data_IF_926668600953
#
_entry.id   IF_926668600953
#
_cell.length_a   1.000
_cell.length_b   1.000
_cell.length_c   1.000
_cell.angle_alpha   90.00
_cell.angle_beta   90.00
_cell.angle_gamma   90.00
#
_symmetry.space_group_name_H-M   'P 1'
#
loop_
_entity.id
_entity.type
_entity.pdbx_description
1 polymer ?
#
# COMPACT_ATOMS: atom_id res chain seq x y z
N UNK A 1 -13.85 24.38 -36.80
CA UNK A 1 -15.20 25.57 -37.18
C UNK A 1 -15.80 25.05 -35.73
N UNK A 2 -16.10 23.66 -35.31
CA UNK A 2 -16.68 23.57 -34.40
C UNK A 2 -16.56 23.85 -32.92
N UNK A 3 -14.83 23.72 -32.40
CA UNK A 3 -14.57 24.55 -31.58
C UNK A 3 -14.59 26.21 -31.36
N UNK A 4 -14.62 26.42 -32.28
CA UNK A 4 -14.91 28.63 -32.32
C UNK A 4 -16.15 28.71 -32.45
N UNK A 5 -17.41 28.04 -32.81
CA UNK A 5 -18.37 28.28 -32.30
C UNK A 5 -18.78 27.82 -30.84
N UNK A 6 -17.99 27.49 -30.02
CA UNK A 6 -18.30 27.40 -28.21
C UNK A 6 -17.67 28.81 -27.63
N UNK A 7 -16.89 29.56 -28.46
CA UNK A 7 -16.00 29.92 -27.71
C UNK A 7 -16.58 31.35 -27.30
N UNK A 8 -17.64 32.22 -27.78
CA UNK A 8 -18.43 32.74 -27.14
C UNK A 8 -19.19 32.70 -25.85
N UNK A 9 -20.17 31.45 -25.95
CA UNK A 9 -20.62 31.01 -24.87
C UNK A 9 -19.51 30.76 -23.10
N UNK A 10 -18.46 30.05 -23.66
CA UNK A 10 -16.98 30.00 -22.73
C UNK A 10 -16.44 31.07 -22.51
N UNK A 11 -16.70 31.65 -22.98
CA UNK A 11 -16.40 33.52 -22.66
C UNK A 11 -17.34 34.90 -22.09
N UNK A 12 -18.67 34.09 -22.15
CA UNK A 12 -20.22 34.62 -21.03
C UNK A 12 -19.90 33.64 -20.01
N UNK A 13 -19.15 33.02 -20.20
CA UNK A 13 -19.31 32.39 -18.20
C UNK A 13 -18.27 32.42 -17.81
N UNK A 14 -17.10 33.23 -18.19
CA UNK A 14 -16.01 33.87 -17.47
C UNK A 14 -15.07 33.45 -17.02
N UNK A 15 -14.86 31.72 -17.65
CA UNK A 15 -13.73 31.22 -17.13
C UNK A 15 -12.50 31.41 -18.24
N UNK A 16 -11.43 30.64 -17.28
CA UNK A 16 -10.45 30.95 -17.89
C UNK A 16 -9.90 29.96 -18.92
N UNK A 17 -9.44 30.69 -20.07
CA UNK A 17 -9.30 29.60 -21.15
C UNK A 17 -8.09 29.41 -21.73
N UNK A 18 -7.89 28.00 -21.52
CA UNK A 18 -6.54 27.48 -22.24
C UNK A 18 -6.60 26.95 -23.34
N UNK A 19 -5.65 27.39 -24.44
CA UNK A 19 -6.01 26.71 -25.77
C UNK A 19 -4.64 25.43 -25.76
N UNK A 20 -4.73 24.60 -26.59
CA UNK A 20 -2.92 23.63 -27.00
C UNK A 20 -3.46 23.73 -28.39
N UNK A 21 -2.56 24.52 -29.04
CA UNK A 21 -2.45 24.56 -30.70
C UNK A 21 -1.50 24.68 -31.54
N UNK A 22 -1.49 24.13 -32.37
CA UNK A 22 0.56 24.35 -33.38
C UNK A 22 0.07 25.54 -33.98
N UNK A 23 -0.87 26.49 -33.83
CA UNK A 23 -0.81 27.79 -34.88
C UNK A 23 -0.95 28.89 -33.55
N UNK A 24 -0.48 30.03 -32.96
CA UNK A 24 -0.38 30.88 -32.73
C UNK A 24 -1.21 31.82 -33.02
N UNK A 25 -1.79 31.96 -34.25
CA UNK A 25 -2.39 32.40 -35.43
C UNK A 25 -4.04 32.37 -35.45
N UNK A 26 -4.23 31.10 -34.76
CA UNK A 26 -5.56 30.36 -35.00
C UNK A 26 -6.33 31.48 -34.21
N UNK A 27 -7.86 31.34 -34.72
CA UNK A 27 -8.88 31.20 -33.80
C UNK A 27 -9.34 31.01 -32.49
N UNK A 28 -8.65 30.08 -32.21
CA UNK A 28 -8.86 29.52 -30.98
C UNK A 28 -7.61 30.01 -29.85
N UNK A 29 -6.75 30.35 -30.54
CA UNK A 29 -5.27 30.46 -29.30
C UNK A 29 -5.58 31.93 -29.51
N UNK A 30 -6.01 32.92 -30.40
CA UNK A 30 -6.59 34.49 -30.32
C UNK A 30 -7.76 34.84 -29.47
N UNK A 31 -8.69 33.57 -28.87
CA UNK A 31 -9.45 33.73 -28.02
C UNK A 31 -9.07 33.23 -26.86
N UNK A 32 -7.82 32.73 -26.73
CA UNK A 32 -7.46 32.05 -25.03
C UNK A 32 -7.17 33.27 -24.50
N UNK A 33 -6.99 32.79 -23.13
CA UNK A 33 -6.38 33.58 -22.15
C UNK A 33 -4.95 32.84 -21.83
N UNK A 34 -4.76 31.94 -22.72
CA UNK A 34 -3.21 31.07 -22.27
C UNK A 34 -3.24 30.32 -23.42
N UNK A 35 -1.88 30.45 -24.26
CA UNK A 35 -2.25 29.84 -25.59
C UNK A 35 -0.44 29.09 -25.25
N UNK A 36 -0.99 28.04 -25.47
CA UNK A 36 0.12 26.42 -25.61
C UNK A 36 0.49 26.18 -26.76
N UNK A 37 1.43 25.89 -27.34
CA UNK A 37 2.09 25.69 -28.53
C UNK A 37 2.88 24.36 -28.55
N UNK A 38 1.98 23.26 -29.42
CA UNK A 38 1.93 21.95 -30.06
C UNK A 38 2.09 21.56 -31.23
N UNK A 39 2.32 22.75 -31.49
CA UNK A 39 2.81 21.96 -32.71
C UNK A 39 4.00 21.51 -33.50
N UNK A 40 3.87 20.68 -34.43
CA UNK A 40 4.84 19.81 -35.19
C UNK A 40 4.99 20.17 -36.51
N UNK A 41 6.33 20.03 -37.19
CA UNK A 41 6.45 20.25 -38.60
C UNK A 41 5.95 19.28 -39.42
N UNK A 42 5.46 17.97 -39.27
CA UNK A 42 4.76 16.91 -40.03
C UNK A 42 4.27 16.23 -39.05
N UNK A 43 3.01 15.37 -39.69
CA UNK A 43 2.74 14.09 -39.14
C UNK A 43 3.67 12.81 -39.50
N UNK A 44 3.37 12.13 -38.97
CA UNK A 44 4.44 10.69 -38.83
C UNK A 44 3.52 9.78 -40.20
N UNK A 45 2.71 10.13 -40.63
CA UNK A 45 1.80 9.67 -41.80
C UNK A 45 2.46 9.56 -43.06
N UNK A 46 2.45 9.04 -43.92
CA UNK A 46 3.72 9.01 -44.98
C UNK A 46 2.89 10.20 -46.11
N UNK A 47 1.47 10.42 -45.79
CA UNK A 47 1.04 11.60 -46.90
C UNK A 47 0.79 13.05 -46.06
N UNK A 48 1.31 13.11 -44.76
CA UNK A 48 1.22 14.29 -44.12
C UNK A 48 -0.34 14.79 -44.01
N UNK A 49 -1.25 13.48 -43.45
CA UNK A 49 -2.98 13.92 -43.67
C UNK A 49 -3.69 13.19 -41.65
N UNK A 50 -2.74 12.06 -41.64
CA UNK A 50 -3.32 11.37 -40.47
C UNK A 50 -2.99 11.63 -39.41
N UNK A 51 -3.83 12.41 -38.05
CA UNK A 51 -3.15 12.75 -37.24
C UNK A 51 -2.40 11.90 -36.35
N UNK A 52 -1.35 12.15 -36.01
CA UNK A 52 -0.20 11.20 -35.66
C UNK A 52 1.06 11.97 -34.32
N UNK A 53 1.76 13.03 -35.20
CA UNK A 53 2.83 13.28 -34.17
C UNK A 53 2.27 14.74 -33.53
N UNK A 54 1.30 15.33 -34.45
CA UNK A 54 0.39 16.50 -33.60
C UNK A 54 -0.49 16.06 -32.19
N UNK A 55 -1.31 14.38 -32.46
CA UNK A 55 -1.94 14.32 -31.36
C UNK A 55 -0.98 13.71 -30.08
N UNK A 56 -0.01 13.32 -30.71
CA UNK A 56 1.41 12.73 -29.37
C UNK A 56 1.43 13.69 -28.82
N UNK A 57 1.73 15.00 -29.34
CA UNK A 57 2.13 16.42 -29.44
C UNK A 57 1.39 16.60 -27.89
N UNK A 58 0.18 16.90 -28.12
CA UNK A 58 -0.31 17.06 -27.55
C UNK A 58 -1.44 16.59 -26.53
N UNK A 59 -1.12 15.32 -26.38
CA UNK A 59 -1.38 14.33 -25.21
C UNK A 59 0.13 14.43 -24.06
N UNK A 60 1.31 14.46 -24.97
CA UNK A 60 2.02 15.06 -23.89
C UNK A 60 2.25 16.22 -23.17
N UNK A 61 1.72 17.43 -23.28
CA UNK A 61 1.67 18.54 -23.62
C UNK A 61 0.36 18.93 -21.98
N UNK A 62 -0.53 17.94 -22.03
CA UNK A 62 -1.31 18.10 -21.41
C UNK A 62 -1.10 17.20 -20.34
N UNK A 63 -0.34 16.27 -20.26
CA UNK A 63 0.23 15.06 -19.55
C UNK A 63 1.22 16.34 -18.46
N UNK A 64 2.05 17.06 -18.91
CA UNK A 64 2.86 17.61 -18.62
C UNK A 64 1.97 18.62 -17.89
N UNK A 65 1.17 19.24 -18.19
CA UNK A 65 0.11 20.58 -17.38
C UNK A 65 -0.25 20.16 -16.37
N UNK A 66 -1.20 18.93 -16.39
CA UNK A 66 -1.41 17.36 -15.15
C UNK A 66 -0.37 17.69 -14.03
N UNK A 67 0.37 17.38 -14.79
CA UNK A 67 2.07 16.98 -13.66
C UNK A 67 2.45 17.93 -12.56
N UNK A 68 2.13 19.16 -13.39
CA UNK A 68 2.83 20.56 -13.27
C UNK A 68 1.75 21.17 -12.26
N UNK A 69 0.43 20.98 -12.32
CA UNK A 69 -1.09 21.07 -11.72
C UNK A 69 -0.60 20.63 -10.27
N UNK A 70 -0.41 19.18 -10.31
CA UNK A 70 -0.63 18.15 -9.40
C UNK A 70 0.45 18.61 -8.12
N UNK A 71 1.98 19.16 -8.66
CA UNK A 71 2.91 19.55 -7.88
C UNK A 71 2.75 20.53 -7.33
N UNK A 72 1.84 21.68 -8.17
CA UNK A 72 1.41 22.95 -7.96
C UNK A 72 0.77 23.04 -6.40
N UNK A 73 -0.50 21.93 -6.77
CA UNK A 73 -1.22 21.38 -5.75
C UNK A 73 -0.88 20.92 -4.45
N UNK A 74 0.39 20.33 -4.30
CA UNK A 74 0.51 19.59 -3.29
C UNK A 74 0.24 18.61 -3.62
N UNK A 75 -0.49 17.60 -4.71
CA UNK A 75 -1.24 16.60 -4.12
C UNK A 75 -0.29 15.31 -4.40
N UNK A 76 -0.28 14.15 -3.35
CA UNK A 76 0.56 13.02 -2.62
C UNK A 76 -0.29 12.26 -2.81
N UNK A 77 0.59 11.23 -2.63
CA UNK A 77 0.20 9.84 -2.91
C UNK A 77 -1.19 9.53 -2.02
N UNK A 78 -1.29 9.82 -1.09
CA UNK A 78 -2.39 9.74 -0.38
C UNK A 78 -3.45 10.06 -0.85
N UNK A 79 -3.40 11.67 -1.83
CA UNK A 79 -4.39 12.13 -1.96
C UNK A 79 -5.13 11.05 -3.62
N UNK A 80 -3.83 10.59 -4.21
CA UNK A 80 -4.09 9.93 -5.53
C UNK A 80 -5.04 8.60 -4.57
N UNK A 81 -4.50 8.05 -3.79
CA UNK A 81 -5.30 6.83 -2.92
C UNK A 81 -6.33 6.31 -3.05
N UNK A 82 -6.78 7.94 -2.20
CA UNK A 82 -8.23 8.26 -1.87
C UNK A 82 -9.10 8.48 -3.49
N UNK A 83 -8.99 8.51 -4.01
CA UNK A 83 -9.12 9.41 -5.28
C UNK A 83 -9.47 7.63 -6.53
N UNK A 84 -8.90 6.89 -6.14
CA UNK A 84 -8.31 5.68 -6.52
C UNK A 84 -8.68 4.47 -5.61
N UNK A 85 -9.71 4.18 -4.46
CA UNK A 85 -9.22 3.28 -3.57
C UNK A 85 -9.44 1.48 -3.91
N UNK A 86 -10.06 1.53 -5.41
CA UNK A 86 -10.02 -0.10 -6.14
C UNK A 86 -9.07 -0.61 -6.96
N UNK A 87 -8.10 0.49 -6.98
CA UNK A 87 -6.91 0.01 -7.37
C UNK A 87 -5.59 -0.60 -6.85
N UNK A 88 -4.69 -1.51 -6.98
CA UNK A 88 -3.97 -1.83 -6.62
C UNK A 88 -3.16 -1.05 -5.85
N UNK A 89 -2.68 0.24 -6.03
CA UNK A 89 -2.38 1.52 -5.86
C UNK A 89 -2.61 2.15 -4.68
N UNK A 90 -3.77 2.16 -5.12
CA UNK A 90 -5.09 2.44 -3.89
C UNK A 90 -5.06 1.35 -2.51
N UNK A 91 -5.15 0.60 -2.85
CA UNK A 91 -4.93 -0.95 -1.47
C UNK A 91 -3.23 -0.77 -1.10
N UNK A 92 -2.21 -0.83 -1.37
CA UNK A 92 -1.38 -0.33 -1.14
C UNK A 92 -1.13 0.36 -0.12
N UNK A 93 -1.84 1.81 -0.23
CA UNK A 93 -1.55 3.13 0.13
C UNK A 93 -2.13 3.41 1.38
N UNK A 94 -3.35 2.89 1.67
CA UNK A 94 -4.76 3.14 2.30
C UNK A 94 -5.17 1.75 3.50
N UNK A 95 -4.56 0.58 3.03
CA UNK A 95 -4.24 -0.37 3.85
C UNK A 95 -3.68 -0.65 5.12
N UNK A 96 -4.45 -0.35 6.40
CA UNK A 96 -3.04 -0.54 7.52
C UNK A 96 -3.34 -1.86 8.46
N UNK A 97 -2.00 -2.45 8.70
CA UNK A 97 -1.99 -3.62 9.89
C UNK A 97 -3.25 -3.74 10.59
N UNK A 98 -3.59 -2.71 11.54
CA UNK A 98 -4.82 -3.04 12.03
C UNK A 98 -6.46 -3.28 11.32
N UNK A 99 -6.24 -3.07 10.02
CA UNK A 99 -7.42 -3.44 9.21
C UNK A 99 -7.33 -4.73 8.67
N UNK A 100 -6.05 -5.62 9.19
CA UNK A 100 -6.18 -6.78 8.25
C UNK A 100 -5.55 -8.11 9.24
N UNK A 101 -5.12 -7.61 10.70
CA UNK A 101 -4.36 -8.29 11.45
C UNK A 101 -5.50 -9.20 12.53
N UNK A 102 -5.36 -9.84 13.04
CA UNK A 102 -6.31 -10.78 14.15
C UNK A 102 -6.38 -9.90 15.34
N UNK A 103 -7.46 -9.77 15.79
CA UNK A 103 -7.52 -9.11 17.33
C UNK A 103 -8.10 -9.67 18.25
N UNK A 104 -8.12 -9.06 19.60
CA UNK A 104 -8.79 -9.73 20.64
C UNK A 104 -8.11 -10.70 21.24
N UNK A 105 -9.36 -12.03 21.14
CA UNK A 105 -9.15 -13.35 21.74
C UNK A 105 -8.66 -14.54 20.53
N UNK A 106 -8.77 -13.96 19.48
CA UNK A 106 -7.60 -14.41 18.43
C UNK A 106 -6.76 -13.95 18.23
N UNK A 107 -5.85 -13.45 18.85
CA UNK A 107 -4.50 -13.30 18.98
C UNK A 107 -3.72 -14.28 19.40
N UNK A 108 -2.88 -15.43 19.00
CA UNK A 108 -2.60 -16.40 19.66
C UNK A 108 -1.63 -16.06 20.69
N UNK A 109 -1.43 -16.47 21.86
CA UNK A 109 -0.58 -15.72 23.40
C UNK A 109 -0.95 -16.56 24.18
N UNK A 110 0.37 -16.40 24.70
CA UNK A 110 0.44 -17.30 26.15
C UNK A 110 1.41 -16.39 26.98
N UNK A 111 1.23 -17.05 28.41
CA UNK A 111 2.36 -16.65 29.51
C UNK A 111 3.38 -16.92 29.35
N UNK A 112 4.56 -16.69 29.47
CA UNK A 112 6.24 -17.22 29.47
C UNK A 112 5.87 -18.38 30.56
N UNK A 113 4.83 -18.62 31.65
CA UNK A 113 5.21 -19.72 32.51
C UNK A 113 4.53 -21.25 31.56
N UNK A 114 3.36 -20.51 30.91
CA UNK A 114 2.35 -21.63 30.03
C UNK A 114 3.26 -22.49 29.73
N UNK A 115 3.08 -24.24 29.77
CA UNK A 115 3.31 -25.21 29.38
C UNK A 115 3.41 -25.64 28.14
N UNK A 116 4.45 -26.16 27.28
CA UNK A 116 4.75 -26.86 25.92
C UNK A 116 3.03 -26.88 25.64
N UNK A 117 2.46 -27.90 26.18
CA UNK A 117 1.05 -27.89 25.45
C UNK A 117 0.21 -27.16 25.46
N UNK A 118 0.27 -25.83 26.60
CA UNK A 118 -0.57 -25.34 26.11
C UNK A 118 -0.48 -23.94 25.20
N UNK A 119 0.92 -23.92 24.46
CA UNK A 119 1.95 -23.13 23.56
C UNK A 119 1.27 -23.95 22.58
N UNK A 120 1.32 -25.23 22.27
CA UNK A 120 0.80 -26.08 21.07
C UNK A 120 -1.25 -25.77 20.69
N UNK A 121 -1.50 -25.80 21.76
CA UNK A 121 -2.70 -25.95 21.86
C UNK A 121 -3.32 -24.39 21.61
N UNK A 122 -2.62 -23.50 21.55
CA UNK A 122 -3.02 -22.08 21.32
C UNK A 122 -2.70 -22.05 19.74
N UNK A 123 -1.55 -22.12 19.45
CA UNK A 123 -1.07 -21.60 18.31
C UNK A 123 -2.25 -22.66 17.14
N UNK A 124 -2.36 -24.11 17.41
CA UNK A 124 -3.20 -24.85 16.50
C UNK A 124 -4.36 -24.30 16.40
N UNK A 125 -4.86 -24.07 17.74
CA UNK A 125 -6.38 -23.75 17.76
C UNK A 125 -6.38 -21.96 17.18
N UNK A 126 -6.03 -20.91 17.32
CA UNK A 126 -5.65 -19.88 16.34
C UNK A 126 -5.41 -20.15 14.58
N UNK A 127 -4.37 -21.06 14.75
CA UNK A 127 -4.21 -21.11 12.97
C UNK A 127 -3.33 -20.74 12.16
N UNK A 128 -2.61 -19.52 12.94
CA UNK A 128 -1.69 -18.30 12.33
C UNK A 128 -0.36 -18.90 12.36
N UNK A 129 0.44 -20.24 12.73
CA UNK A 129 1.11 -21.33 12.76
C UNK A 129 2.42 -20.51 13.62
N UNK A 130 2.16 -19.73 14.29
CA UNK A 130 2.88 -19.11 15.79
C UNK A 130 2.40 -18.55 16.67
N UNK A 131 2.89 -18.17 18.46
CA UNK A 131 2.14 -17.61 19.19
C UNK A 131 3.02 -16.98 19.71
N UNK A 132 2.91 -15.60 20.23
CA UNK A 132 3.53 -14.80 21.15
C UNK A 132 3.66 -15.24 22.71
N UNK A 133 4.37 -14.88 23.09
CA UNK A 133 5.13 -14.85 24.34
C UNK A 133 4.77 -13.65 25.26
N UNK A 134 4.11 -13.06 26.33
CA UNK A 134 3.26 -11.74 26.55
C UNK A 134 3.72 -11.97 28.29
N UNK A 135 4.06 -11.12 28.75
CA UNK A 135 4.01 -10.66 30.33
C UNK A 135 2.60 -10.29 30.79
N UNK A 136 2.43 -10.16 31.73
CA UNK A 136 0.91 -9.37 32.85
C UNK A 136 0.38 -8.05 31.91
N UNK A 137 1.32 -7.16 31.87
CA UNK A 137 1.46 -6.20 31.12
C UNK A 137 1.10 -6.22 29.60
N UNK A 138 0.83 -7.16 28.88
CA UNK A 138 1.08 -7.85 27.82
C UNK A 138 1.88 -7.05 26.74
N UNK A 139 3.51 -7.10 27.42
CA UNK A 139 4.54 -6.56 26.71
C UNK A 139 5.07 -8.10 26.09
N UNK A 140 5.28 -7.73 24.34
CA UNK A 140 6.07 -9.08 23.76
C UNK A 140 7.59 -9.46 24.36
N UNK A 141 7.54 -10.44 24.77
CA UNK A 141 8.80 -10.98 25.08
C UNK A 141 9.13 -11.90 24.22
N UNK A 142 8.17 -12.49 23.58
CA UNK A 142 8.90 -13.59 22.01
C UNK A 142 7.63 -14.12 21.58
N UNK A 143 8.50 -15.04 20.09
CA UNK A 143 7.62 -15.74 19.55
C UNK A 143 8.09 -16.90 19.50
N UNK A 144 6.74 -18.28 19.04
CA UNK A 144 7.41 -19.15 19.59
C UNK A 144 6.32 -20.10 17.91
N UNK A 145 7.09 -20.71 16.46
CA UNK A 145 7.00 -20.78 15.35
C UNK A 145 6.50 -22.47 15.13
N UNK A 146 5.70 -22.49 14.09
CA UNK A 146 5.69 -24.07 13.68
C UNK A 146 7.50 -24.19 13.14
N UNK A 147 7.96 -23.59 12.69
CA UNK A 147 9.31 -23.77 12.51
C UNK A 147 10.29 -24.01 13.81
N UNK A 148 10.04 -23.32 14.67
CA UNK A 148 10.77 -24.04 16.16
C UNK A 148 10.44 -25.16 16.52
N UNK A 149 9.57 -25.53 16.46
CA UNK A 149 8.42 -26.97 16.82
C UNK A 149 9.40 -27.79 16.06
N UNK A 150 10.02 -27.87 14.67
CA UNK A 150 10.13 -28.54 13.73
C UNK A 150 11.78 -28.61 13.83
N UNK A 151 12.37 -27.85 14.43
CA UNK A 151 13.86 -27.95 14.94
C UNK A 151 13.59 -28.59 16.55
N UNK A 152 12.96 -28.21 17.29
CA UNK A 152 12.75 -29.28 18.78
C UNK A 152 12.89 -30.47 18.36
N UNK A 153 11.94 -30.68 17.91
CA UNK A 153 11.47 -32.57 17.37
C UNK A 153 12.94 -32.76 16.55
N UNK A 154 13.53 -31.80 15.81
CA UNK A 154 14.78 -32.98 14.99
C UNK A 154 16.14 -32.73 16.38
N UNK A 155 15.78 -32.11 17.24
CA UNK A 155 16.87 -32.25 18.36
C UNK A 155 16.39 -33.33 19.46
N UNK A 156 15.54 -34.14 19.39
CA UNK A 156 14.99 -35.22 20.19
C UNK A 156 14.61 -34.44 21.93
N UNK A 157 14.53 -32.92 22.06
CA UNK A 157 14.57 -32.62 23.37
C UNK A 157 12.71 -33.28 23.74
N UNK A 158 13.52 -33.53 25.03
CA UNK A 158 11.86 -33.61 25.98
C UNK A 158 11.05 -32.32 26.64
N UNK A 159 10.36 -32.45 25.20
CA UNK A 159 9.25 -31.22 24.81
C UNK A 159 8.14 -30.90 26.47
N UNK A 160 7.63 -32.05 27.22
CA UNK A 160 6.50 -31.91 28.31
C UNK A 160 7.08 -31.13 29.48
N UNK A 161 8.77 -30.87 29.55
CA UNK A 161 8.79 -30.62 30.64
C UNK A 161 9.17 -28.92 30.46
N UNK A 162 9.11 -28.25 29.31
CA UNK A 162 9.39 -27.41 28.59
C UNK A 162 8.39 -25.82 29.04
N UNK A 163 8.77 -24.85 28.90
CA UNK A 163 7.56 -23.82 29.54
C UNK A 163 8.00 -22.84 27.99
N UNK A 164 6.96 -21.93 28.14
CA UNK A 164 6.91 -21.25 27.12
C UNK A 164 8.08 -19.87 26.33
N UNK A 165 8.52 -19.60 27.85
CA UNK A 165 9.68 -18.93 27.98
C UNK A 165 11.11 -19.82 27.54
N UNK A 166 10.86 -21.15 27.94
CA UNK A 166 12.71 -21.97 27.80
C UNK A 166 12.54 -22.18 25.62
N UNK A 167 11.61 -22.32 25.61
CA UNK A 167 11.22 -22.24 23.59
C UNK A 167 11.14 -21.47 23.02
N UNK A 168 10.87 -20.04 23.39
CA UNK A 168 10.79 -19.21 22.73
C UNK A 168 11.52 -18.04 21.95
N UNK A 169 11.73 -17.76 21.04
CA UNK A 169 12.51 -16.93 20.26
C UNK A 169 12.78 -15.67 20.56
N UNK A 170 13.19 -15.24 21.26
CA UNK A 170 13.53 -13.83 22.05
C UNK A 170 13.92 -12.67 20.79
N UNK A 171 13.16 -11.48 21.13
CA UNK A 171 12.90 -10.13 20.03
C UNK A 171 12.47 -10.62 18.78
N UNK A 172 10.91 -11.20 18.50
CA UNK A 172 10.59 -11.06 17.87
C UNK A 172 10.18 -10.02 16.41
N UNK A 173 9.93 -10.18 15.41
CA UNK A 173 9.35 -9.33 14.36
C UNK A 173 8.33 -8.63 15.09
N UNK A 174 7.91 -7.29 15.50
CA UNK A 174 6.93 -6.64 15.25
C UNK A 174 6.90 -5.59 14.18
N UNK A 175 5.59 -5.19 14.52
CA UNK A 175 5.03 -3.91 13.40
C UNK A 175 4.01 -3.19 14.13
N UNK A 176 3.49 -1.81 13.89
CA UNK A 176 3.01 -1.49 14.77
C UNK A 176 1.17 -1.16 13.42
N UNK A 177 0.27 -1.11 14.77
CA UNK A 177 -1.21 -1.47 14.18
C UNK A 177 -1.17 -0.26 13.30
N UNK A 178 -0.88 1.14 13.40
CA UNK A 178 -0.98 2.10 12.37
C UNK A 178 -0.31 2.24 11.28
N UNK A 179 0.84 1.43 11.18
CA UNK A 179 1.41 0.90 9.74
C UNK A 179 0.61 0.77 8.50
N UNK A 180 1.04 0.78 7.09
CA UNK A 180 0.59 0.12 6.16
C UNK A 180 0.93 -1.36 6.31
N UNK A 181 -0.03 -1.47 5.29
CA UNK A 181 -0.23 -3.33 5.00
C UNK A 181 1.08 -3.84 4.45
N UNK A 182 1.54 -2.80 3.55
CA UNK A 182 2.50 -3.37 2.60
C UNK A 182 4.08 -2.79 3.04
N UNK A 183 4.02 -2.12 4.36
CA UNK A 183 5.11 -2.20 4.85
C UNK A 183 5.45 -3.48 5.52
N UNK A 184 4.25 -4.08 6.62
CA UNK A 184 4.13 -5.77 7.12
C UNK A 184 4.48 -6.54 5.98
N UNK A 185 4.49 -6.39 4.73
CA UNK A 185 4.34 -7.41 3.80
C UNK A 185 6.32 -7.39 3.01
N UNK A 186 6.68 -6.02 3.34
CA UNK A 186 8.07 -5.28 3.23
C UNK A 186 8.58 -6.14 4.22
N UNK A 187 8.72 -6.02 5.31
CA UNK A 187 8.81 -6.56 6.71
C UNK A 187 9.14 -8.11 6.75
N UNK A 188 8.20 -8.76 6.27
CA UNK A 188 8.16 -10.33 6.26
C UNK A 188 8.89 -10.75 5.35
N UNK A 189 9.06 -10.16 4.17
CA UNK A 189 10.29 -10.53 2.92
C UNK A 189 11.90 -10.22 3.60
N UNK A 190 11.86 -8.98 3.85
CA UNK A 190 13.60 -8.63 4.38
C UNK A 190 13.63 -9.57 5.82
N UNK A 191 12.82 -10.40 6.32
CA UNK A 191 13.50 -10.83 7.67
C UNK A 191 12.79 -12.36 7.21
N UNK A 192 12.38 -12.76 6.07
CA UNK A 192 12.00 -14.35 5.67
C UNK A 192 11.09 -15.13 6.71
N UNK A 193 9.81 -14.57 7.36
CA UNK A 193 9.78 -14.71 7.95
C UNK A 193 7.82 -14.74 7.30
N UNK A 194 6.85 -15.59 8.15
CA UNK A 194 5.50 -15.49 7.36
C UNK A 194 4.55 -14.69 8.19
N UNK A 195 4.84 -14.42 9.44
CA UNK A 195 4.23 -13.69 10.29
C UNK A 195 4.78 -12.82 11.13
N UNK A 196 4.17 -11.46 11.41
CA UNK A 196 4.67 -10.72 12.66
C UNK A 196 3.71 -10.01 13.75
N UNK A 197 4.16 -10.05 14.97
CA UNK A 197 3.31 -9.64 15.85
C UNK A 197 3.06 -7.99 15.58
N UNK A 198 1.71 -7.42 16.19
CA UNK A 198 1.29 -6.11 16.12
C UNK A 198 0.99 -5.43 16.97
N UNK A 199 1.81 -4.44 17.52
CA UNK A 199 1.78 -3.49 18.64
C UNK A 199 1.33 -2.49 18.39
N UNK A 200 0.65 -1.73 19.87
CA UNK A 200 0.00 -0.76 19.43
C UNK A 200 0.88 0.62 20.34
N UNK A 201 0.39 1.46 20.34
CA UNK A 201 1.10 2.74 20.88
C UNK A 201 2.19 2.57 21.96
N UNK A 202 1.12 1.78 23.04
CA UNK A 202 2.31 1.69 24.14
C UNK A 202 2.94 0.20 24.27
N UNK A 203 3.47 -0.06 23.02
CA UNK A 203 4.33 -1.27 23.11
C UNK A 203 3.70 -2.57 22.97
N UNK A 204 2.17 -3.00 23.42
CA UNK A 204 1.21 -3.85 24.01
C UNK A 204 1.24 -5.01 23.10
N UNK A 205 1.21 -5.69 22.83
CA UNK A 205 0.30 -6.75 21.76
C UNK A 205 -1.10 -6.62 21.17
N UNK A 206 -1.38 -6.31 20.50
CA UNK A 206 -2.73 -5.65 19.98
C UNK A 206 -3.37 -6.57 18.85
N UNK A 207 -2.41 -7.52 17.98
CA UNK A 207 -2.62 -8.21 16.87
C UNK A 207 -1.58 -9.12 16.10
N UNK A 208 -2.19 -9.95 15.69
CA UNK A 208 -1.14 -10.62 15.09
C UNK A 208 -1.28 -10.53 13.19
N UNK A 209 -0.48 -10.89 12.31
CA UNK A 209 -0.72 -10.62 10.91
C UNK A 209 0.03 -11.41 10.21
N UNK A 210 -0.09 -12.59 9.20
CA UNK A 210 0.70 -13.45 8.56
C UNK A 210 0.20 -13.11 6.95
N UNK A 211 1.39 -13.78 5.90
CA UNK A 211 1.04 -13.64 4.66
C UNK A 211 -0.35 -14.01 4.72
N UNK A 212 -0.80 -15.04 5.05
CA UNK A 212 -2.37 -15.30 4.28
C UNK A 212 -3.46 -14.34 4.59
N UNK A 213 -3.61 -13.22 5.17
CA UNK A 213 -4.14 -11.83 5.49
C UNK A 213 -3.87 -11.31 4.53
N UNK A 214 -2.45 -11.03 4.14
CA UNK A 214 -2.15 -10.11 3.28
C UNK A 214 -2.46 -10.07 1.79
N UNK A 215 -2.81 -11.59 1.42
CA UNK A 215 -2.58 -12.39 -0.06
C UNK A 215 -4.58 -12.01 0.16
N UNK A 216 -5.10 -12.44 0.85
CA UNK A 216 -6.26 -12.34 0.86
C UNK A 216 -7.06 -10.97 0.54
N UNK A 217 -6.13 -9.91 1.14
CA UNK A 217 -6.33 -8.77 1.10
C UNK A 217 -6.00 -7.82 -0.46
N UNK A 218 -5.67 -8.80 -1.34
CA UNK A 218 -4.40 -8.39 -2.67
C UNK A 218 -3.34 -7.13 -1.91
N UNK A 219 -2.63 -7.04 -0.76
CA UNK A 219 -1.43 -6.55 -0.91
C UNK A 219 -0.41 -6.59 -1.43
N UNK A 220 -0.32 -8.02 -1.57
CA UNK A 220 0.52 -8.62 -2.05
C UNK A 220 0.28 -8.85 -3.80
#
# INVERSE_FOLDING_TARGET
EEIGALLPALKRLGVTLVSMTGRADSTLASHADIALDCGVDQEACPLNLAPTASTTAQMALGDALAVALLDARGFREADFARSHPGGSLGRKLLIHVRDLMVSGDDVPRVAPEASFGELLREMTGKGLGFTAVVDAAQQVLGIFTDGDLRRLIERGQDLRALTAQEVMHASPKVIRDEALAVDAAGLMEQHRVTGVLVIGAEGRLVGALNLNQLMRAKVL
#
